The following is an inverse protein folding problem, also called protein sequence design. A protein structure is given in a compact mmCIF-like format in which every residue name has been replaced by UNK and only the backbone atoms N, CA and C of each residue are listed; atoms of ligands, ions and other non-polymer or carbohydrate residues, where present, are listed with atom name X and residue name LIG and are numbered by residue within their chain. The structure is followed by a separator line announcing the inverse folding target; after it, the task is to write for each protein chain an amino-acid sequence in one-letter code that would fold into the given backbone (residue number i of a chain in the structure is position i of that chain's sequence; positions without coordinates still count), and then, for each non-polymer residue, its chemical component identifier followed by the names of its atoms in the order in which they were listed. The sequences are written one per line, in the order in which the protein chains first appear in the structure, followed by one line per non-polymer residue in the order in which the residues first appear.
data_IF_330451115893
#
_entry.id   IF_330451115893
#
_cell.length_a   1.000
_cell.length_b   1.000
_cell.length_c   1.000
_cell.angle_alpha   90.00
_cell.angle_beta   90.00
_cell.angle_gamma   90.00
#
_symmetry.space_group_name_H-M   'P 1'
#
loop_
_entity.id
_entity.type
_entity.pdbx_description
1 polymer ?
#
# COMPACT_ATOMS: atom_id res chain seq x y z
N UNK A 1 5.72 -8.06 24.64
CA UNK A 1 5.57 -7.75 22.72
C UNK A 1 4.59 -6.69 22.66
N UNK A 2 4.99 -5.72 22.12
CA UNK A 2 4.27 -4.96 21.75
C UNK A 2 3.60 -5.56 20.64
N UNK A 3 1.71 -5.23 21.02
CA UNK A 3 1.09 -5.02 19.58
C UNK A 3 1.22 -4.40 18.40
N UNK A 4 1.38 -5.03 17.09
CA UNK A 4 1.80 -4.30 16.25
C UNK A 4 0.24 -3.77 15.63
N UNK A 5 0.55 -2.63 15.12
CA UNK A 5 -1.18 -2.21 14.74
C UNK A 5 -1.19 -3.08 13.52
N UNK A 6 -2.99 -3.17 13.10
CA UNK A 6 -3.30 -4.30 12.33
C UNK A 6 -3.18 -3.38 11.06
N UNK A 7 -2.46 -3.96 9.74
CA UNK A 7 -2.51 -3.64 9.01
C UNK A 7 -4.31 -2.92 8.35
N UNK A 8 -4.34 -1.93 7.63
CA UNK A 8 -5.98 -1.57 7.08
C UNK A 8 -5.35 -1.44 5.64
N UNK A 9 -6.14 -2.11 4.79
CA UNK A 9 -6.57 -2.05 3.17
C UNK A 9 -7.62 -1.04 2.89
N UNK A 10 -7.59 -0.69 2.26
CA UNK A 10 -8.58 -0.02 1.53
C UNK A 10 -8.91 -0.19 -0.52
N UNK A 11 -9.66 -0.90 -0.97
CA UNK A 11 -10.07 -1.56 -1.86
C UNK A 11 -11.08 -0.11 -2.35
N UNK A 12 -11.00 1.23 -3.31
CA UNK A 12 -11.94 1.59 -4.02
C UNK A 12 -11.40 1.26 -5.58
N UNK A 13 -12.90 0.35 -5.57
CA UNK A 13 -13.45 0.28 -7.33
C UNK A 13 -14.42 1.70 -8.09
N UNK A 14 -14.71 2.06 -6.91
CA UNK A 14 -15.90 3.28 -7.38
C UNK A 14 -15.26 3.98 -8.19
N UNK A 15 -14.59 4.73 -8.39
CA UNK A 15 -14.03 5.97 -9.32
C UNK A 15 -13.76 5.74 -10.84
N UNK A 16 -13.39 4.53 -11.28
CA UNK A 16 -13.38 3.98 -12.63
C UNK A 16 -13.62 2.61 -12.31
N UNK A 17 -14.42 1.81 -13.35
CA UNK A 17 -14.41 0.11 -13.26
C UNK A 17 -13.44 -0.29 -14.09
N UNK A 18 -12.41 0.67 -14.61
CA UNK A 18 -10.96 -0.41 -15.16
C UNK A 18 -9.94 -0.11 -14.31
N UNK A 19 -10.22 0.75 -12.93
CA UNK A 19 -9.03 0.78 -12.02
C UNK A 19 -9.37 1.08 -11.12
N UNK A 20 -8.40 0.03 -9.88
CA UNK A 20 -8.51 -0.16 -8.58
C UNK A 20 -7.91 0.33 -7.61
N UNK A 21 -8.15 1.20 -7.32
CA UNK A 21 -7.15 1.98 -5.79
C UNK A 21 -7.22 1.15 -5.10
N UNK A 22 -5.44 0.97 -4.54
CA UNK A 22 -5.18 -0.08 -3.31
C UNK A 22 -4.36 1.06 -2.54
N UNK A 23 -5.19 0.92 -1.71
CA UNK A 23 -4.31 2.10 -0.46
C UNK A 23 -3.99 0.61 1.08
N UNK A 24 -2.98 0.76 1.26
CA UNK A 24 -2.00 -0.30 2.62
C UNK A 24 -1.59 0.48 3.66
N UNK A 25 -1.97 0.63 4.39
CA UNK A 25 -1.53 1.10 5.85
C UNK A 25 -1.26 0.33 6.84
N UNK A 26 0.61 0.00 7.09
CA UNK A 26 0.89 -1.08 7.96
C UNK A 26 1.89 0.09 8.72
N UNK A 27 2.80 -0.80 9.97
CA UNK A 27 3.86 -0.32 10.17
C UNK A 27 4.75 -0.86 8.90
N UNK A 28 6.22 0.02 9.21
CA UNK A 28 6.95 0.10 8.31
C UNK A 28 7.73 -1.10 8.35
N UNK A 29 7.90 -2.38 7.50
CA UNK A 29 8.58 -3.51 7.40
C UNK A 29 9.59 -3.55 6.48
N UNK A 30 10.58 -3.90 6.38
CA UNK A 30 12.05 -4.20 5.53
C UNK A 30 11.44 -4.70 4.50
N UNK A 31 11.52 -4.75 3.25
CA UNK A 31 11.07 -5.25 2.21
C UNK A 31 9.68 -5.40 2.01
N UNK A 32 8.78 -4.74 2.40
CA UNK A 32 7.33 -4.22 2.42
C UNK A 32 6.84 -4.01 0.68
N UNK A 33 7.63 -3.55 0.57
CA UNK A 33 7.38 -2.70 -0.97
C UNK A 33 7.70 -3.48 -2.23
N UNK A 34 8.81 -3.98 -1.78
CA UNK A 34 9.43 -4.97 -2.68
C UNK A 34 8.67 -6.19 -2.95
N UNK A 35 7.61 -6.92 -1.61
CA UNK A 35 7.20 -7.91 -1.76
C UNK A 35 5.55 -7.83 -2.66
N UNK A 36 5.26 -6.42 -2.27
CA UNK A 36 3.96 -5.83 -2.85
C UNK A 36 4.17 -5.97 -4.34
N UNK A 37 5.08 -5.17 -4.62
CA UNK A 37 5.51 -5.53 -6.01
C UNK A 37 5.38 -6.33 -6.95
N UNK A 38 6.54 -7.42 -5.93
CA UNK A 38 6.56 -8.58 -6.60
C UNK A 38 5.29 -9.28 -6.88
N UNK A 39 4.21 -9.37 -5.89
CA UNK A 39 3.17 -9.96 -5.72
C UNK A 39 2.09 -9.35 -6.90
N UNK A 40 2.28 -8.33 -7.23
CA UNK A 40 1.47 -7.55 -7.95
C UNK A 40 1.91 -8.13 -9.48
N UNK A 41 3.50 -7.91 -9.61
CA UNK A 41 3.71 -8.48 -11.16
C UNK A 41 3.78 -10.28 -11.01
N UNK A 42 3.34 -10.89 -10.00
CA UNK A 42 2.69 -12.64 -10.54
C UNK A 42 1.16 -12.39 -10.57
N UNK A 43 0.81 -11.96 -9.79
CA UNK A 43 -0.84 -11.62 -10.35
C UNK A 43 -0.90 -10.94 -11.90
N UNK A 44 0.06 -10.33 -12.55
CA UNK A 44 -0.28 -9.07 -13.45
C UNK A 44 -0.78 -8.37 -13.26
N UNK A 45 -1.12 -7.79 -12.42
CA UNK A 45 -1.86 -6.70 -12.17
C UNK A 45 -0.96 -5.63 -12.74
N UNK A 46 -1.19 -4.61 -13.30
CA UNK A 46 -0.57 -3.18 -14.46
C UNK A 46 -1.00 -2.42 -13.23
N UNK A 47 0.39 -1.61 -13.02
CA UNK A 47 0.35 -0.52 -11.72
C UNK A 47 0.19 0.56 -13.11
N UNK A 48 -0.50 1.46 -12.75
CA UNK A 48 -0.71 3.02 -12.91
C UNK A 48 -0.45 4.22 -12.72
N UNK A 49 -0.36 3.95 -11.02
CA UNK A 49 0.07 4.88 -10.59
C UNK A 49 0.80 4.29 -9.59
N UNK A 50 1.86 4.76 -8.51
CA UNK A 50 2.15 4.02 -7.37
C UNK A 50 2.73 5.35 -6.41
N UNK A 51 2.18 4.92 -5.09
CA UNK A 51 3.33 6.28 -4.39
C UNK A 51 3.22 5.12 -2.93
N UNK A 52 4.50 5.50 -2.41
CA UNK A 52 4.55 4.95 -1.08
C UNK A 52 5.22 6.20 0.07
N UNK A 53 4.84 6.09 1.15
CA UNK A 53 5.16 6.86 2.46
C UNK A 53 5.58 6.09 3.33
N UNK A 54 6.61 6.27 4.17
CA UNK A 54 7.32 6.22 5.31
C UNK A 54 7.37 7.32 5.79
N UNK A 55 6.94 6.99 7.22
CA UNK A 55 6.87 8.07 8.02
C UNK A 55 8.18 7.85 8.99
N UNK A 56 9.53 8.11 8.82
CA UNK A 56 10.75 7.82 9.46
C UNK A 56 10.57 8.68 10.26
N UNK A 57 9.42 9.91 10.41
CA UNK A 57 9.53 10.89 11.42
C UNK A 57 8.56 12.23 10.90
N UNK A 58 7.15 11.88 10.89
CA UNK A 58 5.96 12.44 11.58
C UNK A 58 5.65 13.83 10.70
N UNK A 59 5.76 13.49 9.41
CA UNK A 59 4.75 14.98 8.92
C UNK A 59 5.23 15.00 7.48
N UNK A 60 3.26 14.66 6.74
CA UNK A 60 2.52 15.49 6.13
C UNK A 60 1.30 15.32 7.12
N UNK A 61 0.33 15.41 7.82
CA UNK A 61 -0.65 16.11 8.16
C UNK A 61 -0.91 17.48 6.80
N UNK A 62 -2.02 17.36 6.29
CA UNK A 62 -2.83 18.33 5.95
C UNK A 62 -3.78 17.04 4.47
#
# INVERSE_FOLDING_TARGET
MKRLKKADLKIDNSLIPSYTLLQIHCVDQKGLLYDIMRTLKDYKIWIAYGRSMSDMKGSREV
#
